data_IF_928559759058
#
_entry.id   IF_928559759058
#
_cell.length_a   1.000
_cell.length_b   1.000
_cell.length_c   1.000
_cell.angle_alpha   90.00
_cell.angle_beta   90.00
_cell.angle_gamma   90.00
#
_symmetry.space_group_name_H-M   'P 1'
#
loop_
_entity.id
_entity.type
_entity.pdbx_description
1 polymer ?
#
# COMPACT_ATOMS: atom_id res chain seq x y z
N UNK A 1 4.77 0.91 7.93
CA UNK A 1 4.76 0.67 9.28
C UNK A 1 4.82 -1.07 9.64
N UNK A 2 5.94 -1.36 10.73
CA UNK A 2 6.44 -2.74 10.57
C UNK A 2 5.68 -3.64 12.03
N UNK A 3 5.20 -4.91 12.35
CA UNK A 3 4.78 -5.49 13.12
C UNK A 3 4.97 -7.00 13.01
N UNK A 4 5.16 -7.31 14.43
CA UNK A 4 5.12 -8.31 14.77
C UNK A 4 4.18 -9.59 14.99
N UNK A 5 3.28 -8.23 15.60
CA UNK A 5 2.04 -9.12 16.11
C UNK A 5 0.79 -8.35 15.97
N UNK A 6 -0.12 -9.39 15.82
CA UNK A 6 -1.57 -7.83 14.98
C UNK A 6 -2.75 -8.40 16.36
N UNK A 7 -2.40 -8.73 17.75
CA UNK A 7 -3.33 -9.44 18.33
C UNK A 7 -4.26 -10.00 18.10
N UNK A 8 -4.23 -10.98 17.53
CA UNK A 8 -4.88 -12.02 16.22
C UNK A 8 -6.00 -11.16 15.16
N UNK A 9 -5.89 -9.94 15.10
CA UNK A 9 -6.77 -9.72 13.98
C UNK A 9 -5.96 -9.75 12.60
N UNK A 10 -6.75 -9.94 11.56
CA UNK A 10 -6.16 -10.05 10.19
C UNK A 10 -5.70 -8.92 10.02
N UNK A 11 -4.94 -9.00 9.20
CA UNK A 11 -4.02 -7.73 8.75
C UNK A 11 -4.44 -6.45 8.67
N UNK A 12 -5.16 -6.59 7.53
CA UNK A 12 -6.06 -5.30 7.16
C UNK A 12 -6.90 -4.94 8.47
N UNK A 13 -7.22 -5.29 9.23
CA UNK A 13 -8.25 -4.83 10.67
C UNK A 13 -6.64 -4.34 11.46
N UNK A 14 -6.19 -4.86 11.58
CA UNK A 14 -4.86 -3.67 12.50
C UNK A 14 -4.21 -2.85 11.86
N UNK A 15 -4.14 -2.50 10.63
CA UNK A 15 -3.73 -1.58 9.86
C UNK A 15 -4.94 -0.54 9.87
N UNK A 16 -5.73 -0.63 9.48
CA UNK A 16 -7.48 0.45 9.76
C UNK A 16 -7.23 0.77 11.31
N UNK A 17 -7.02 -0.02 11.69
CA UNK A 17 -6.78 0.10 13.81
C UNK A 17 -5.87 0.93 13.71
N UNK A 18 -4.74 1.11 13.48
CA UNK A 18 -3.60 2.02 13.59
C UNK A 18 -3.53 3.01 12.78
N UNK A 19 -4.43 2.83 11.89
CA UNK A 19 -4.51 4.34 10.92
C UNK A 19 -5.46 5.23 11.68
N UNK A 20 -6.35 4.52 12.47
CA UNK A 20 -7.09 5.49 13.49
C UNK A 20 -6.24 6.23 14.30
N UNK A 21 -6.20 4.86 15.25
CA UNK A 21 -5.28 5.46 16.65
C UNK A 21 -3.43 6.03 16.73
N UNK A 22 -3.54 6.14 15.66
CA UNK A 22 -2.30 7.15 15.73
C UNK A 22 -2.30 8.39 15.07
N UNK A 23 -3.70 8.62 14.44
CA UNK A 23 -4.30 10.08 13.94
C UNK A 23 -3.04 10.04 12.65
N UNK A 24 -2.85 9.13 11.62
CA UNK A 24 -2.35 9.10 10.21
C UNK A 24 -3.46 9.96 9.15
N UNK A 25 -2.65 10.80 8.48
CA UNK A 25 -3.59 10.86 7.45
C UNK A 25 -3.45 12.43 7.52
N UNK A 26 -3.60 13.64 6.04
CA UNK A 26 -3.75 14.74 5.90
C UNK A 26 -4.74 15.02 5.95
N UNK A 27 -5.36 16.49 6.44
CA UNK A 27 -6.50 17.05 6.40
C UNK A 27 -7.42 16.34 7.20
N UNK A 28 -8.40 17.08 6.95
CA UNK A 28 -9.63 16.52 7.59
C UNK A 28 -10.39 14.97 7.04
N UNK A 29 -9.99 14.84 5.89
CA UNK A 29 -10.42 13.22 5.65
C UNK A 29 -9.35 12.25 6.17
N UNK A 30 -8.55 12.40 6.74
CA UNK A 30 -7.25 11.98 6.98
C UNK A 30 -6.58 11.41 5.56
N UNK A 31 -6.48 11.38 4.86
CA UNK A 31 -5.92 11.15 3.34
C UNK A 31 -4.51 10.71 3.73
N UNK A 32 -4.65 9.42 2.89
CA UNK A 32 -3.37 8.42 2.69
C UNK A 32 -3.40 6.99 2.54
N UNK A 33 -2.36 6.69 2.75
CA UNK A 33 -1.99 5.05 2.43
C UNK A 33 -1.04 4.87 3.58
N UNK A 34 -1.43 3.53 4.21
CA UNK A 34 -0.17 3.08 5.24
C UNK A 34 -0.04 1.69 4.93
N UNK A 35 1.12 1.39 4.83
CA UNK A 35 1.71 0.04 4.33
C UNK A 35 2.43 -0.35 5.74
N UNK A 36 1.85 -1.73 5.92
CA UNK A 36 2.12 -2.55 7.38
C UNK A 36 2.49 -3.55 6.95
N UNK A 37 3.40 -4.25 7.57
CA UNK A 37 4.47 -5.42 7.19
C UNK A 37 4.02 -5.93 8.70
N UNK A 38 3.98 -7.16 8.74
CA UNK A 38 4.04 -8.29 9.75
C UNK A 38 5.43 -9.07 10.00
N UNK A 39 6.52 -8.80 10.00
CA UNK A 39 7.43 -9.46 10.13
C UNK A 39 7.38 -10.85 10.50
N UNK A 40 6.18 -11.07 11.64
CA UNK A 40 5.95 -12.38 11.90
C UNK A 40 5.77 -13.03 11.09
N UNK A 41 4.32 -13.25 10.36
CA UNK A 41 3.69 -14.00 9.49
C UNK A 41 4.41 -13.90 7.86
N UNK A 42 4.90 -12.63 7.56
CA UNK A 42 5.87 -12.21 6.16
C UNK A 42 4.76 -11.79 5.47
N UNK A 43 3.68 -11.34 5.71
CA UNK A 43 2.96 -10.46 5.00
C UNK A 43 2.66 -9.16 5.01
N UNK A 44 2.03 -8.71 3.86
CA UNK A 44 1.94 -7.08 4.43
C UNK A 44 0.68 -6.39 3.66
N UNK A 45 0.69 -5.81 3.77
CA UNK A 45 -0.78 -4.83 3.60
C UNK A 45 -0.86 -3.37 3.68
N UNK A 46 -1.40 -2.97 2.40
CA UNK A 46 -2.10 -1.30 2.18
C UNK A 46 -3.23 -1.10 2.49
N UNK A 47 -3.28 0.01 3.62
CA UNK A 47 -4.36 0.55 4.03
C UNK A 47 -4.82 1.94 3.25
N UNK A 48 -6.11 1.87 2.35
CA UNK A 48 -6.30 3.76 1.85
C UNK A 48 -7.37 3.90 2.76
N UNK A 49 -7.05 5.51 2.98
CA UNK A 49 -8.35 6.28 3.16
C UNK A 49 -8.40 7.97 2.54
N UNK A 50 -9.76 8.51 2.76
CA UNK A 50 -9.96 9.63 2.44
C UNK A 50 -9.37 9.16 0.77
N UNK A 51 -8.81 10.64 0.38
CA UNK A 51 -8.14 10.28 -0.77
C UNK A 51 -7.73 9.53 -1.64
N UNK A 52 -6.84 9.04 -0.90
CA UNK A 52 -5.73 7.72 -1.19
C UNK A 52 -6.77 6.25 -1.42
N UNK A 53 -8.39 6.49 -1.50
CA UNK A 53 -9.23 5.42 -1.93
C UNK A 53 -9.22 5.98 -3.56
N UNK A 54 -9.00 6.99 -3.79
CA UNK A 54 -9.05 7.80 -5.27
C UNK A 54 -7.62 7.37 -5.93
N UNK A 55 -6.86 7.84 -5.44
CA UNK A 55 -5.64 7.95 -6.15
C UNK A 55 -4.95 6.07 -6.11
N UNK A 56 -5.23 5.34 -5.18
CA UNK A 56 -4.71 4.31 -4.91
C UNK A 56 -5.88 3.16 -5.23
N UNK A 57 -5.84 3.05 -6.35
CA UNK A 57 -7.24 2.21 -7.01
C UNK A 57 -7.00 0.72 -6.94
N UNK A 58 -7.78 -0.16 -6.77
CA UNK A 58 -7.31 -1.47 -6.49
C UNK A 58 -6.68 -2.23 -7.35
N UNK A 59 -6.45 -2.00 -8.33
CA UNK A 59 -5.42 -2.12 -9.88
C UNK A 59 -3.91 -1.26 -9.12
N UNK A 60 -4.20 -0.60 -8.58
CA UNK A 60 -3.33 0.11 -8.82
C UNK A 60 -2.26 -0.42 -7.01
N UNK A 61 -3.42 -0.49 -5.81
CA UNK A 61 -2.32 -1.33 -4.89
C UNK A 61 -1.67 -2.68 -5.33
N UNK A 62 -2.44 -3.53 -6.24
CA UNK A 62 -2.06 -4.49 -7.02
C UNK A 62 -0.65 -4.63 -7.30
N UNK A 63 -0.42 -3.57 -8.58
CA UNK A 63 0.63 -3.34 -9.34
C UNK A 63 1.77 -2.87 -8.26
N UNK A 64 1.23 -2.31 -7.25
CA UNK A 64 2.65 -1.42 -6.16
C UNK A 64 2.77 -2.60 -5.16
N UNK A 65 1.96 -3.65 -4.75
CA UNK A 65 2.13 -4.81 -3.98
C UNK A 65 3.29 -6.05 -5.02
N UNK A 66 3.46 -6.22 -6.37
CA UNK A 66 3.66 -7.30 -7.13
C UNK A 66 5.14 -6.38 -7.29
N UNK A 67 5.22 -5.14 -7.21
CA UNK A 67 6.68 -4.26 -7.36
C UNK A 67 7.64 -4.23 -6.46
N UNK A 68 6.86 -4.65 -4.70
CA UNK A 68 7.30 -4.48 -3.66
C UNK A 68 8.00 -6.10 -2.72
N UNK A 69 7.00 -7.01 -4.17
CA UNK A 69 7.14 -8.42 -3.34
C UNK A 69 8.38 -9.23 -3.30
N UNK A 70 9.16 -8.75 -4.38
CA UNK A 70 10.65 -9.47 -4.85
C UNK A 70 11.56 -8.66 -3.90
N UNK A 71 11.42 -7.33 -2.99
CA UNK A 71 12.44 -6.97 -2.51
C UNK A 71 12.07 -7.73 -0.96
N UNK A 72 10.60 -7.59 -0.51
CA UNK A 72 10.42 -8.25 0.64
C UNK A 72 11.18 -9.83 0.45
N UNK A 73 10.88 -10.65 -0.38
CA UNK A 73 11.38 -11.98 -0.25
C UNK A 73 13.32 -11.86 -0.34
N UNK A 74 13.33 -11.08 -0.48
CA UNK A 74 15.18 -10.94 -0.43
C UNK A 74 15.67 -10.03 0.57
N UNK A 75 14.42 -9.82 1.93
CA UNK A 75 14.11 -9.06 3.08
C UNK A 75 15.46 -7.83 2.31
N UNK A 76 15.07 -7.13 1.73
CA UNK A 76 15.76 -6.08 1.33
C UNK A 76 15.18 -4.81 1.39
N UNK A 77 14.40 -4.62 2.76
CA UNK A 77 13.32 -3.69 3.52
C UNK A 77 13.56 -2.35 3.32
N UNK A 78 14.53 -1.72 3.25
CA UNK A 78 14.72 0.00 2.58
C UNK A 78 14.13 -0.15 0.86
N UNK A 79 15.00 -0.98 0.47
CA UNK A 79 14.25 -1.06 -0.92
C UNK A 79 13.31 -0.97 -1.07
N UNK A 80 12.31 -1.55 -0.33
CA UNK A 80 10.96 -2.10 -0.56
C UNK A 80 10.54 -0.43 -0.21
N UNK A 81 10.67 -0.26 0.99
CA UNK A 81 9.92 1.40 1.50
C UNK A 81 10.15 2.55 0.42
N UNK A 82 11.63 2.50 -0.10
CA UNK A 82 11.87 3.53 -1.14
C UNK A 82 11.31 3.96 -2.20
N UNK A 83 10.67 2.35 -2.84
CA UNK A 83 10.14 1.72 -3.75
C UNK A 83 8.36 2.35 -3.92
N UNK A 84 8.00 1.93 -2.18
CA UNK A 84 6.81 2.55 -2.27
C UNK A 84 6.44 3.75 -1.99
N UNK A 85 7.45 4.83 -1.22
CA UNK A 85 7.45 6.12 -1.50
C UNK A 85 7.19 6.57 -2.72
N UNK A 86 8.29 5.89 -3.91
CA UNK A 86 8.21 6.40 -5.25
C UNK A 86 6.77 6.28 -5.94
N UNK A 87 6.51 5.06 -5.60
CA UNK A 87 5.41 4.64 -6.23
C UNK A 87 4.17 5.73 -6.06
N UNK A 88 4.18 5.65 -4.98
CA UNK A 88 2.88 6.77 -4.07
C UNK A 88 3.15 8.05 -4.27
N UNK A 89 3.90 8.65 -4.65
CA UNK A 89 4.35 9.61 -5.09
C UNK A 89 3.80 10.32 -6.43
N UNK A 90 4.15 9.00 -7.59
CA UNK A 90 3.48 8.90 -8.53
C UNK A 90 2.28 8.76 -8.80
N UNK A 91 1.69 7.70 -8.16
CA UNK A 91 -0.03 7.32 -7.94
C UNK A 91 -0.40 8.91 -7.60
N UNK A 92 -0.16 9.47 -6.48
CA UNK A 92 -0.92 10.84 -6.32
C UNK A 92 -0.38 12.24 -6.98
N UNK A 93 0.26 11.79 -7.96
CA UNK A 93 0.55 12.57 -8.85
C UNK A 93 -0.26 12.87 -10.06
N UNK A 94 -0.46 11.87 -10.11
CA UNK A 94 -1.17 11.17 -11.45
C UNK A 94 -2.57 11.54 -10.97
N UNK A 95 -3.02 11.26 -9.73
CA UNK A 95 -4.58 11.01 -9.45
C UNK A 95 -5.09 12.83 -9.60
N UNK A 96 -4.06 13.91 -8.36
CA UNK A 96 -3.99 15.25 -9.23
C UNK A 96 -4.56 15.65 -10.37
N UNK A 97 -3.98 14.89 -11.69
CA UNK A 97 -4.07 15.49 -12.64
C UNK A 97 -5.15 15.19 -13.23
N UNK A 98 -6.19 14.39 -12.09
CA UNK A 98 -7.37 14.19 -12.79
C UNK A 98 -7.54 13.06 -13.61
N UNK A 99 -6.50 11.76 -13.79
CA UNK A 99 -6.51 10.51 -14.35
C UNK A 99 -6.00 9.41 -13.44
N UNK A 100 -6.28 9.18 -12.50
CA UNK A 100 -5.64 8.08 -11.18
C UNK A 100 -5.29 6.73 -12.35
N UNK A 101 -3.99 6.08 -11.95
CA UNK A 101 -3.54 4.56 -12.24
C UNK A 101 -4.72 3.98 -12.10
N UNK A 102 -5.33 3.24 -12.94
CA UNK A 102 -6.12 2.30 -13.17
C UNK A 102 -5.83 1.26 -14.14
N UNK A 103 -6.90 0.13 -14.72
CA UNK A 103 -6.05 -0.83 -15.07
C UNK A 103 -5.70 -0.61 -16.71
N UNK A 104 -6.53 0.63 -16.86
CA UNK A 104 -6.26 0.53 -18.62
C UNK A 104 -4.81 1.73 -18.67
N UNK A 105 -4.14 1.78 -17.71
CA UNK A 105 -3.05 3.11 -17.97
C UNK A 105 -1.81 2.98 -17.13
N UNK A 106 -2.13 2.02 -16.16
CA UNK A 106 -0.70 1.65 -15.46
C UNK A 106 0.47 2.10 -15.64
N UNK A 107 1.69 2.43 -15.28
CA UNK A 107 3.01 2.70 -15.50
C UNK A 107 3.73 1.85 -16.79
N UNK A 108 3.48 0.41 -15.93
CA UNK A 108 4.02 -0.55 -17.08
C UNK A 108 2.97 -1.79 -17.29
N UNK A 109 2.98 -2.13 -18.05
CA UNK A 109 2.33 -3.01 -18.44
C UNK A 109 2.67 -4.36 -18.43
N UNK A 110 1.63 -5.22 -17.45
CA UNK A 110 2.14 -6.61 -17.07
C UNK A 110 1.16 -6.83 -16.08
N UNK A 111 0.10 -6.10 -15.21
CA UNK A 111 -0.42 -6.81 -13.87
C UNK A 111 -1.92 -6.75 -14.67
N UNK A 112 -2.15 -7.94 -13.88
CA UNK A 112 -3.69 -8.82 -13.58
C UNK A 112 -4.00 -9.82 -12.73
N UNK A 113 -4.36 -8.82 -11.56
CA UNK A 113 -4.55 -9.41 -10.55
C UNK A 113 -5.02 -8.65 -9.46
N UNK A 114 -5.61 -9.07 -8.12
CA UNK A 114 -6.31 -8.57 -7.14
C UNK A 114 -6.01 -8.87 -5.88
N UNK A 115 -4.71 -9.45 -6.01
CA UNK A 115 -3.64 -9.79 -4.85
C UNK A 115 -3.90 -8.82 -4.11
N UNK A 116 -4.24 -8.65 -2.86
CA UNK A 116 -3.83 -6.88 -2.00
C UNK A 116 -2.91 -7.27 -0.51
N UNK A 117 -2.53 -9.18 -0.39
CA UNK A 117 -2.18 -9.18 0.95
C UNK A 117 -1.12 -10.11 0.21
N UNK A 118 0.20 -10.23 -0.20
CA UNK A 118 1.41 -10.84 -0.16
C UNK A 118 1.93 -11.68 0.87
N UNK A 119 2.69 -12.60 0.64
CA UNK A 119 3.20 -13.64 1.67
C UNK A 119 4.35 -13.28 1.36
N UNK A 120 5.86 -12.90 1.64
CA UNK A 120 6.76 -12.71 1.26
C UNK A 120 8.29 -13.48 2.22
#
# INVERSE_FOLDING_TARGET
>A
MTTKDTGGKALLDYAMTMYEALEYGQGKNKDGILLVVNMETRKFWMATHGYGITAFTDAGISYISEKLGPSFKKEKYMKAFTTFGSLCEKFVEKAHNGKPYDVGNMPFKCFHGTAFQLVF
#
